data_IF_657593584085
#
_entry.id   IF_657593584085
#
_cell.length_a   1.000
_cell.length_b   1.000
_cell.length_c   1.000
_cell.angle_alpha   90.00
_cell.angle_beta   90.00
_cell.angle_gamma   90.00
#
_symmetry.space_group_name_H-M   'P 1'
#
loop_
_entity.id
_entity.type
_entity.pdbx_description
1 polymer ?
#
# COMPACT_ATOMS: atom_id res chain seq x y z
N UNK A 1 9.00 -20.43 12.96
CA UNK A 1 9.32 -19.45 11.72
C UNK A 1 8.41 -19.87 10.62
N UNK A 2 8.23 -18.45 9.75
CA UNK A 2 7.07 -18.52 8.53
C UNK A 2 8.62 -17.89 7.46
N UNK A 3 8.40 -17.64 6.04
CA UNK A 3 8.65 -17.06 5.22
C UNK A 3 8.68 -15.44 5.42
N UNK A 4 9.25 -14.76 4.95
CA UNK A 4 8.79 -13.33 4.72
C UNK A 4 8.22 -12.53 3.56
N UNK A 5 7.49 -13.79 2.67
CA UNK A 5 5.85 -13.95 1.83
C UNK A 5 5.06 -13.96 3.07
N UNK A 6 4.92 -15.25 3.85
CA UNK A 6 3.74 -15.63 4.48
C UNK A 6 3.49 -14.63 5.60
N UNK A 7 4.97 -13.79 6.13
CA UNK A 7 4.72 -12.62 7.14
C UNK A 7 3.83 -11.49 6.28
N UNK A 8 4.10 -11.48 5.22
CA UNK A 8 3.41 -10.40 4.31
C UNK A 8 1.85 -10.72 4.26
N UNK A 9 1.56 -11.43 3.72
CA UNK A 9 0.13 -11.83 3.77
C UNK A 9 -0.50 -12.24 4.99
N UNK A 10 0.10 -12.40 6.29
CA UNK A 10 -0.60 -12.33 7.51
C UNK A 10 -0.75 -10.65 8.13
N UNK A 11 0.31 -9.79 7.45
CA UNK A 11 0.23 -8.25 7.58
C UNK A 11 -1.35 -7.74 6.82
N UNK A 12 -1.38 -8.28 5.31
CA UNK A 12 -1.87 -7.93 4.48
C UNK A 12 -3.35 -8.36 5.37
N UNK A 13 -3.82 -9.06 5.49
CA UNK A 13 -5.05 -9.51 6.44
C UNK A 13 -5.51 -9.00 7.56
N UNK A 14 -4.16 -8.25 8.31
CA UNK A 14 -4.56 -7.17 9.29
C UNK A 14 -5.11 -6.07 8.81
N UNK A 15 -5.15 -5.43 7.41
CA UNK A 15 -5.79 -4.27 7.17
C UNK A 15 -7.04 -4.87 6.49
N UNK A 16 -7.36 -6.16 5.98
CA UNK A 16 -8.76 -7.03 5.56
C UNK A 16 -8.31 -6.90 4.14
N UNK A 17 -6.89 -6.68 3.81
CA UNK A 17 -7.02 -7.01 2.37
C UNK A 17 -7.06 -8.37 2.30
N UNK A 18 -7.99 -8.57 1.06
CA UNK A 18 -8.63 -9.95 1.00
C UNK A 18 -8.32 -10.51 -0.78
N UNK A 19 -7.60 -9.45 -1.73
CA UNK A 19 -7.60 -9.30 -2.88
C UNK A 19 -6.81 -9.06 -3.47
N UNK A 20 -5.83 -9.45 -4.23
CA UNK A 20 -4.52 -9.36 -4.80
C UNK A 20 -4.93 -9.35 -6.14
N UNK A 21 -4.65 -8.03 -6.74
CA UNK A 21 -4.83 -7.73 -8.35
C UNK A 21 -3.15 -7.65 -8.99
N UNK A 22 -3.15 -8.79 -10.21
CA UNK A 22 -1.67 -8.64 -11.02
C UNK A 22 -1.66 -9.46 -12.13
N UNK A 23 -0.30 -9.46 -12.55
CA UNK A 23 -0.06 -9.90 -13.58
C UNK A 23 1.17 -11.35 -13.05
N UNK A 24 1.49 -12.07 -13.65
CA UNK A 24 1.94 -13.56 -13.33
C UNK A 24 3.66 -13.13 -14.13
N UNK A 25 4.62 -13.07 -13.02
CA UNK A 25 5.91 -12.91 -13.78
C UNK A 25 6.50 -13.63 -12.43
N UNK A 26 7.73 -14.39 -13.40
CA UNK A 26 9.12 -15.21 -13.03
C UNK A 26 9.47 -14.48 -11.75
N UNK A 27 9.62 -13.04 -11.56
CA UNK A 27 10.05 -12.59 -10.16
C UNK A 27 8.92 -12.52 -8.87
N UNK A 28 7.96 -12.64 -9.47
CA UNK A 28 6.63 -12.77 -8.54
C UNK A 28 5.96 -13.67 -8.28
N UNK A 29 6.56 -14.77 -9.25
CA UNK A 29 5.83 -16.53 -8.85
C UNK A 29 6.08 -17.12 -7.27
N UNK A 30 6.96 -16.27 -6.73
CA UNK A 30 7.08 -16.98 -5.32
C UNK A 30 6.03 -16.79 -4.57
N UNK A 31 5.67 -15.12 -4.82
CA UNK A 31 4.27 -14.73 -3.74
C UNK A 31 3.20 -15.01 -4.09
N UNK A 32 2.75 -15.49 -5.32
CA UNK A 32 1.39 -15.78 -6.65
C UNK A 32 1.33 -17.08 -5.28
N UNK A 33 2.46 -18.20 -5.62
CA UNK A 33 2.25 -19.39 -4.89
C UNK A 33 2.06 -19.40 -3.69
N UNK A 34 2.44 -18.76 -2.51
CA UNK A 34 2.20 -18.34 -1.33
C UNK A 34 0.52 -18.00 -1.56
N UNK A 35 0.59 -17.28 -2.19
CA UNK A 35 -1.14 -16.68 -2.31
C UNK A 35 -1.92 -17.59 -2.48
N UNK A 36 -1.92 -18.20 -3.73
CA UNK A 36 -2.74 -19.67 -3.76
C UNK A 36 -2.80 -20.51 -2.71
N UNK A 37 -2.38 -20.85 -2.30
CA UNK A 37 -2.17 -21.57 -1.12
C UNK A 37 -3.20 -20.75 0.25
N UNK A 38 -3.02 -20.02 0.40
CA UNK A 38 -3.68 -19.67 1.25
C UNK A 38 -5.43 -19.49 0.67
N UNK A 39 -6.07 -19.55 1.91
CA UNK A 39 -7.58 -19.43 1.96
C UNK A 39 -8.42 -18.25 2.39
N UNK A 40 -8.01 -17.41 2.11
CA UNK A 40 -8.51 -16.15 2.79
C UNK A 40 -8.37 -15.01 2.29
N UNK A 41 -7.27 -14.90 1.31
CA UNK A 41 -6.24 -14.02 -0.12
C UNK A 41 -6.64 -14.67 -1.13
N UNK A 42 -7.38 -13.95 -2.48
CA UNK A 42 -7.87 -14.19 -3.56
C UNK A 42 -6.50 -13.68 -4.29
N UNK A 43 -6.14 -14.07 -5.29
CA UNK A 43 -5.33 -13.69 -6.55
C UNK A 43 -6.38 -13.48 -7.77
N UNK A 44 -6.18 -12.60 -8.25
CA UNK A 44 -7.43 -11.61 -9.76
C UNK A 44 -6.32 -11.80 -10.68
N UNK A 45 -5.97 -11.77 -11.55
CA UNK A 45 -5.21 -12.23 -12.72
C UNK A 45 -6.24 -10.66 -14.05
N UNK A 46 -5.12 -10.41 -14.48
CA UNK A 46 -5.48 -8.89 -15.49
C UNK A 46 -4.64 -9.20 -16.66
N UNK A 47 -5.36 -8.74 -17.81
CA UNK A 47 -4.69 -8.90 -19.48
C UNK A 47 -3.57 -8.54 -19.20
N UNK A 48 -3.17 -7.54 -18.47
CA UNK A 48 -1.78 -6.66 -18.10
C UNK A 48 -1.70 -5.46 -16.74
N UNK A 49 -0.81 -5.45 -16.54
CA UNK A 49 -0.54 -4.77 -15.22
C UNK A 49 -1.15 -3.25 -15.43
N UNK A 50 -1.35 -2.59 -16.35
CA UNK A 50 -2.43 -1.19 -16.22
C UNK A 50 -3.65 -1.68 -15.86
N UNK A 51 -4.61 -2.63 -16.36
CA UNK A 51 -5.72 -3.25 -16.55
C UNK A 51 -5.59 -3.42 -14.61
N UNK A 52 -4.61 -4.21 -13.97
CA UNK A 52 -4.15 -4.56 -12.43
C UNK A 52 -4.36 -3.66 -12.20
N UNK A 53 -3.57 -2.10 -11.93
CA UNK A 53 -3.17 -0.94 -11.60
C UNK A 53 -5.33 -0.57 -10.80
N UNK A 54 -5.59 -0.13 -12.61
CA UNK A 54 -7.02 0.53 -12.50
C UNK A 54 -8.12 -0.57 -11.50
N UNK A 55 -7.88 -1.61 -12.13
CA UNK A 55 -8.92 -3.03 -10.86
C UNK A 55 -8.66 -3.17 -9.41
N UNK A 56 -7.00 -2.72 -9.43
CA UNK A 56 -6.62 -2.60 -7.64
C UNK A 56 -7.67 -1.43 -6.89
N UNK A 57 -7.15 -0.19 -7.90
CA UNK A 57 -7.69 1.15 -7.34
C UNK A 57 -9.11 0.98 -6.98
N UNK A 58 -9.84 0.52 -8.44
CA UNK A 58 -11.23 0.78 -8.12
C UNK A 58 -11.50 0.08 -6.89
N UNK A 59 -11.18 -1.11 -6.52
CA UNK A 59 -11.59 -2.00 -5.73
C UNK A 59 -10.86 -1.02 -4.26
N UNK A 60 -10.13 -0.52 -4.03
CA UNK A 60 -9.46 0.07 -2.71
C UNK A 60 -10.73 1.22 -2.45
N UNK A 61 -11.03 1.81 -3.57
CA UNK A 61 -12.51 2.96 -3.70
C UNK A 61 -13.39 2.33 -2.94
N UNK A 62 -13.95 1.14 -2.76
CA UNK A 62 -15.12 0.62 -2.29
C UNK A 62 -14.86 -0.24 -0.86
N UNK A 63 -13.44 -0.82 -1.06
CA UNK A 63 -12.89 -2.04 -0.05
C UNK A 63 -12.16 -1.23 1.25
N UNK A 64 -11.65 0.07 0.56
CA UNK A 64 -10.72 0.72 1.84
C UNK A 64 -9.26 0.29 1.60
N UNK A 65 -8.78 -0.75 1.14
CA UNK A 65 -7.05 -1.05 0.65
C UNK A 65 -7.64 -2.71 0.23
N UNK A 66 -6.58 -2.07 -1.33
CA UNK A 66 -6.25 -3.40 -1.89
C UNK A 66 -4.67 -3.70 -2.25
N UNK A 67 -4.17 -4.81 -2.79
CA UNK A 67 -2.86 -5.06 -3.30
C UNK A 67 -2.53 -5.04 -5.19
N UNK A 68 -1.69 -4.53 -5.26
CA UNK A 68 -1.33 -5.18 -6.35
C UNK A 68 0.33 -5.92 -6.93
N UNK A 69 0.06 -6.56 -7.35
CA UNK A 69 1.41 -7.75 -7.75
C UNK A 69 1.76 -7.27 -9.23
N UNK A 70 3.41 -7.50 -9.56
CA UNK A 70 3.78 -7.39 -10.49
C UNK A 70 5.00 -7.67 -10.61
N UNK A 71 5.73 -7.91 -11.45
CA UNK A 71 7.56 -8.58 -11.61
C UNK A 71 8.05 -7.14 -11.83
N UNK A 72 9.33 -7.09 -11.63
CA UNK A 72 10.13 -6.39 -11.69
C UNK A 72 10.08 -5.39 -13.29
N UNK A 73 10.36 -4.01 -13.07
CA UNK A 73 10.89 -3.59 -14.11
C UNK A 73 9.27 -3.34 -15.30
N UNK A 74 9.36 -4.24 -15.84
CA UNK A 74 8.24 -4.11 -17.39
C UNK A 74 6.96 -3.63 -16.65
N UNK A 75 6.78 -5.37 -15.36
CA UNK A 75 5.84 -5.49 -15.43
C UNK A 75 5.11 -3.71 -14.08
N UNK A 76 6.44 -3.60 -13.35
CA UNK A 76 5.95 -2.05 -12.26
C UNK A 76 5.72 -1.00 -13.45
N UNK A 77 6.52 -0.95 -14.88
CA UNK A 77 6.45 0.12 -15.38
C UNK A 77 5.17 0.64 -16.34
N UNK A 78 4.67 -0.81 -16.47
CA UNK A 78 3.48 -0.70 -17.20
C UNK A 78 2.42 -0.74 -16.48
N UNK A 79 2.42 -0.58 -14.59
CA UNK A 79 1.31 -0.72 -13.70
C UNK A 79 1.38 0.85 -13.57
N UNK A 80 2.38 2.19 -13.52
CA UNK A 80 3.09 3.21 -12.65
C UNK A 80 1.71 4.22 -13.19
N UNK A 81 1.35 4.59 -14.27
CA UNK A 81 0.12 5.13 -14.74
C UNK A 81 -1.04 5.08 -13.68
N UNK A 82 -1.53 3.80 -13.20
CA UNK A 82 -2.69 3.46 -12.77
C UNK A 82 -2.07 4.00 -11.19
N UNK A 83 -1.60 3.14 -10.74
CA UNK A 83 -0.22 3.88 -9.18
C UNK A 83 0.03 5.69 -8.85
N UNK A 84 -0.18 6.12 -10.17
CA UNK A 84 0.30 7.55 -9.83
C UNK A 84 -0.92 8.36 -10.44
N UNK A 85 -2.13 7.23 -10.60
CA UNK A 85 -4.11 8.19 -10.54
C UNK A 85 -4.20 7.77 -8.97
N UNK A 86 -3.74 6.65 -8.59
CA UNK A 86 -4.39 6.30 -7.30
C UNK A 86 -3.94 6.95 -6.40
N UNK A 87 -2.51 7.74 -6.44
CA UNK A 87 -1.79 8.39 -5.77
C UNK A 87 -2.00 9.71 -5.50
N UNK A 88 -2.74 10.38 -7.03
CA UNK A 88 -3.67 12.24 -7.36
C UNK A 88 -4.61 11.90 -6.40
N UNK A 89 -5.63 10.61 -6.68
CA UNK A 89 -6.66 10.41 -5.78
C UNK A 89 -6.79 10.34 -4.42
N UNK A 90 -5.56 9.77 -3.72
CA UNK A 90 -5.48 9.50 -2.48
C UNK A 90 -5.94 7.99 -2.27
N UNK A 91 -5.95 7.06 -3.30
CA UNK A 91 -6.24 5.53 -2.90
C UNK A 91 -5.24 5.01 -2.53
N UNK A 92 -5.93 4.35 -1.36
CA UNK A 92 -4.60 3.45 -0.79
C UNK A 92 -4.27 2.20 -1.06
N UNK A 93 -3.41 1.57 -1.93
CA UNK A 93 -2.73 0.38 -2.42
C UNK A 93 -1.73 -0.08 -2.26
N UNK A 94 -1.24 -1.06 -1.76
CA UNK A 94 0.16 -1.26 -1.69
C UNK A 94 0.55 -1.90 -3.29
N UNK A 95 1.48 -1.48 -3.64
CA UNK A 95 1.86 -2.34 -4.84
C UNK A 95 3.49 -2.88 -4.62
N UNK A 96 3.46 -4.20 -4.25
CA UNK A 96 4.14 -5.45 -4.44
C UNK A 96 5.27 -5.79 -5.22
N UNK A 97 6.43 -5.56 -5.58
CA UNK A 97 7.19 -5.82 -7.09
C UNK A 97 8.36 -7.37 -6.44
N UNK A 98 7.56 -8.32 -7.04
CA UNK A 98 8.82 -9.11 -7.29
C UNK A 98 9.99 -8.29 -8.11
N UNK A 99 11.15 -8.97 -7.39
CA UNK A 99 12.47 -8.20 -8.12
C UNK A 99 13.66 -9.41 -8.14
N UNK A 100 14.98 -9.42 -8.78
CA UNK A 100 15.49 -10.55 -8.92
C UNK A 100 16.30 -10.72 -7.34
N UNK A 101 17.33 -11.41 -7.31
CA UNK A 101 18.00 -11.60 -5.98
C UNK A 101 18.69 -10.58 -5.57
N UNK A 102 18.62 -10.26 -4.25
CA UNK A 102 19.78 -9.30 -3.73
C UNK A 102 21.20 -10.04 -4.34
N UNK A 103 21.48 -10.66 -3.92
CA UNK A 103 22.80 -11.44 -4.27
C UNK A 103 23.15 -11.59 -5.56
N UNK A 104 22.30 -11.58 -6.63
CA UNK A 104 22.55 -10.62 -8.20
C UNK A 104 22.25 -9.64 -8.15
N UNK A 105 21.76 -8.73 -7.31
CA UNK A 105 21.59 -7.53 -7.61
C UNK A 105 22.92 -6.46 -6.79
N UNK A 106 23.35 -7.30 -6.03
CA UNK A 106 24.57 -6.69 -5.33
C UNK A 106 25.50 -6.99 -6.33
N UNK A 107 26.30 -7.86 -7.11
CA UNK A 107 26.68 -8.44 -8.18
C UNK A 107 26.39 -7.52 -9.72
N UNK A 108 26.14 -6.61 -9.60
CA UNK A 108 25.57 -5.73 -10.72
C UNK A 108 24.75 -6.74 -11.85
N UNK A 109 24.34 -7.88 -12.05
CA UNK A 109 24.00 -8.53 -13.18
C UNK A 109 23.30 -8.45 -14.14
N UNK A 110 23.80 -8.66 -15.26
CA UNK A 110 22.46 -8.20 -16.09
C UNK A 110 21.94 -9.31 -16.71
N UNK A 111 20.44 -8.62 -16.14
CA UNK A 111 19.29 -9.61 -16.14
C UNK A 111 17.87 -9.09 -16.92
N UNK A 112 17.22 -9.95 -17.30
CA UNK A 112 15.83 -9.72 -18.00
C UNK A 112 15.05 -8.48 -17.19
N UNK A 113 14.11 -8.36 -17.62
CA UNK A 113 13.47 -6.94 -16.92
C UNK A 113 14.09 -5.96 -16.78
N UNK A 114 15.38 -5.81 -16.62
CA UNK A 114 15.94 -4.34 -15.77
C UNK A 114 16.82 -3.60 -17.27
N UNK A 115 17.14 -2.17 -16.64
CA UNK A 115 17.66 -1.50 -18.10
C UNK A 115 19.00 -2.06 -18.41
N UNK A 116 19.74 -3.26 -18.07
CA UNK A 116 20.77 -3.85 -18.52
C UNK A 116 22.05 -2.45 -18.06
N UNK A 117 22.21 -2.07 -16.90
CA UNK A 117 22.98 -1.40 -16.58
C UNK A 117 23.81 -1.68 -15.18
N UNK A 118 23.67 -3.04 -14.94
CA UNK A 118 24.04 -3.61 -13.39
C UNK A 118 23.13 -2.79 -12.37
N UNK A 119 22.57 -1.87 -12.97
CA UNK A 119 21.82 -0.99 -11.43
C UNK A 119 20.24 -1.15 -11.14
N UNK A 120 19.86 -1.78 -10.12
CA UNK A 120 18.72 -2.15 -9.85
C UNK A 120 17.91 -1.18 -8.86
N UNK A 121 18.03 0.31 -8.97
CA UNK A 121 17.28 1.16 -8.33
C UNK A 121 16.76 2.30 -8.64
N UNK A 122 16.45 1.95 -10.30
CA UNK A 122 15.90 2.66 -11.01
C UNK A 122 14.44 3.21 -11.26
N UNK A 123 13.94 2.01 -11.25
CA UNK A 123 12.91 1.60 -10.85
C UNK A 123 11.56 2.21 -9.19
N UNK A 124 12.44 1.86 -7.96
CA UNK A 124 12.01 2.18 -7.24
C UNK A 124 11.97 3.85 -6.88
N UNK A 125 13.14 4.20 -7.80
CA UNK A 125 13.25 5.68 -7.44
C UNK A 125 12.29 6.42 -8.26
N UNK A 126 11.79 5.91 -9.44
CA UNK A 126 10.26 6.13 -9.83
C UNK A 126 8.98 6.51 -9.10
N UNK A 127 8.94 5.57 -8.39
CA UNK A 127 7.57 4.95 -7.61
C UNK A 127 8.09 6.12 -6.51
N UNK A 128 9.13 6.46 -6.03
CA UNK A 128 8.97 7.36 -4.87
C UNK A 128 8.06 8.87 -5.02
N UNK A 129 7.98 9.14 -6.15
CA UNK A 129 7.36 10.27 -6.93
C UNK A 129 5.70 9.93 -6.55
N UNK A 130 5.31 8.83 -6.53
CA UNK A 130 3.84 8.38 -6.89
C UNK A 130 3.28 7.52 -5.85
N UNK A 131 4.62 7.31 -4.65
CA UNK A 131 4.03 6.71 -3.37
C UNK A 131 4.31 7.20 -2.13
N UNK A 132 3.37 7.18 -1.14
CA UNK A 132 4.37 7.46 -0.13
C UNK A 132 4.96 7.62 0.95
N UNK A 133 5.72 6.46 0.46
CA UNK A 133 6.70 5.66 0.85
C UNK A 133 6.95 4.28 0.17
N UNK A 134 8.22 4.58 0.05
CA UNK A 134 8.99 3.22 -0.80
C UNK A 134 9.96 2.46 0.33
N UNK A 135 9.75 0.96 -0.07
CA UNK A 135 10.79 -0.03 0.76
C UNK A 135 11.11 -1.17 -0.33
N UNK A 136 12.41 -1.56 0.02
CA UNK A 136 13.22 -2.67 -0.96
C UNK A 136 13.65 -3.63 0.63
N UNK A 137 13.40 -4.51 0.36
CA UNK A 137 13.31 -5.82 1.31
C UNK A 137 14.97 -6.17 0.87
N UNK A 138 15.09 -6.29 2.54
CA UNK A 138 16.71 -6.93 2.24
C UNK A 138 16.62 -7.95 3.11
N UNK A 139 18.11 -8.76 3.96
CA UNK A 139 18.34 -9.48 4.73
C UNK A 139 18.30 -8.94 6.30
N UNK A 140 18.10 -7.90 6.43
CA UNK A 140 18.16 -7.33 7.24
C UNK A 140 17.15 -6.50 8.10
N UNK A 141 16.21 -5.95 7.08
CA UNK A 141 15.05 -5.26 7.64
C UNK A 141 13.60 -5.36 7.19
N UNK A 142 13.61 -7.06 6.54
CA UNK A 142 12.06 -7.48 5.66
C UNK A 142 11.26 -7.01 6.24
N UNK A 143 11.11 -7.51 7.77
CA UNK A 143 9.56 -7.44 8.65
C UNK A 143 9.51 -6.17 9.11
N UNK A 144 10.37 -5.43 9.27
CA UNK A 144 10.25 -4.06 10.02
C UNK A 144 10.07 -3.00 9.02
N UNK A 145 10.23 -3.07 8.00
CA UNK A 145 10.08 -2.54 6.12
C UNK A 145 8.56 -2.87 5.86
N UNK A 146 7.71 -4.06 5.73
CA UNK A 146 6.56 -4.60 5.87
C UNK A 146 5.47 -3.61 6.82
N UNK A 147 6.31 -3.69 7.44
CA UNK A 147 5.40 -3.37 8.79
C UNK A 147 4.83 -1.63 8.45
N UNK A 148 6.23 -1.07 8.64
CA UNK A 148 6.36 0.60 8.34
C UNK A 148 5.64 1.13 7.03
N UNK A 149 5.61 -0.26 5.91
CA UNK A 149 5.02 0.29 4.61
C UNK A 149 3.76 -0.13 4.89
N UNK A 150 2.95 -0.56 5.57
CA UNK A 150 1.48 -1.20 5.67
C UNK A 150 1.16 -0.14 6.96
N UNK A 151 1.27 0.60 7.94
CA UNK A 151 1.38 1.81 9.31
C UNK A 151 1.14 2.15 7.66
N UNK A 152 2.08 2.95 7.26
CA UNK A 152 2.31 4.12 6.29
C UNK A 152 0.80 4.01 5.26
N UNK A 153 0.41 3.09 4.58
CA UNK A 153 -0.50 2.71 3.53
C UNK A 153 -1.95 3.08 4.98
N UNK A 154 -1.82 1.96 6.07
CA UNK A 154 -3.11 2.63 6.88
C UNK A 154 -3.63 4.23 7.30
N UNK A 155 -2.47 4.93 7.53
CA UNK A 155 -2.21 5.79 8.30
C UNK A 155 -2.68 7.39 7.42
N UNK A 156 -1.78 7.15 6.20
CA UNK A 156 -1.86 8.22 5.40
C UNK A 156 -3.20 8.10 4.08
N UNK A 157 -3.28 6.62 3.52
CA UNK A 157 -4.59 6.32 2.66
C UNK A 157 -3.83 6.87 1.16
N UNK A 158 -2.82 6.84 1.25
CA UNK A 158 -2.02 6.65 -0.33
C UNK A 158 -1.37 5.45 -0.50
N UNK A 159 -1.40 5.34 -1.72
CA UNK A 159 -0.18 4.25 -2.38
C UNK A 159 1.23 4.26 -1.73
N UNK A 160 1.47 2.58 -1.47
CA UNK A 160 2.77 2.65 -1.18
C UNK A 160 3.50 1.77 -2.13
N UNK A 161 4.61 1.60 -1.89
CA UNK A 161 5.98 0.46 -2.98
C UNK A 161 6.63 -0.68 -1.62
N UNK A 162 6.42 -1.40 -2.13
CA UNK A 162 7.51 -2.19 -1.34
C UNK A 162 7.99 -3.54 -2.66
N UNK A 163 9.57 -3.78 -2.87
CA UNK A 163 10.10 -4.48 -3.69
C UNK A 163 10.66 -5.18 -2.94
N UNK A 164 10.40 -6.62 -3.35
CA UNK A 164 10.84 -7.91 -2.38
C UNK A 164 12.03 -9.05 -3.76
N UNK A 165 12.88 -8.91 -3.42
CA UNK A 165 13.95 -9.85 -3.79
C UNK A 165 13.63 -11.22 -3.90
N UNK A 166 13.77 -12.18 -4.58
CA UNK A 166 13.49 -13.96 -4.55
C UNK A 166 13.96 -14.30 -3.21
N UNK A 167 15.02 -14.01 -3.15
CA UNK A 167 15.76 -14.81 -2.15
C UNK A 167 15.41 -14.29 -0.50
N UNK A 168 15.23 -12.90 -0.36
CA UNK A 168 14.59 -12.79 0.84
C UNK A 168 13.43 -12.66 1.11
N UNK A 169 12.55 -13.20 -0.08
CA UNK A 169 10.91 -13.41 0.06
C UNK A 169 11.03 -14.88 1.12
N UNK A 170 11.63 -15.86 0.23
CA UNK A 170 11.71 -17.32 0.61
C UNK A 170 12.19 -17.30 2.35
N UNK A 171 13.33 -16.12 2.74
CA UNK A 171 13.93 -16.24 3.99
C UNK A 171 13.24 -16.52 4.89
N UNK A 172 13.00 -16.96 6.36
CA UNK A 172 12.90 -17.41 7.27
C UNK A 172 12.56 -16.33 8.38
N UNK A 173 11.42 -16.13 9.05
CA UNK A 173 11.51 -14.48 10.50
C UNK A 173 10.91 -15.37 11.17
N UNK A 174 10.91 -14.73 12.23
CA UNK A 174 9.84 -14.85 12.99
C UNK A 174 8.21 -14.47 12.93
N UNK A 175 7.53 -15.37 13.06
CA UNK A 175 5.83 -14.82 12.95
C UNK A 175 5.87 -13.80 13.97
N UNK A 176 5.06 -12.65 13.34
CA UNK A 176 4.73 -11.48 14.61
C UNK A 176 3.90 -11.80 16.01
N UNK A 177 4.33 -11.07 16.69
CA UNK A 177 3.83 -11.34 18.32
C UNK A 177 2.65 -10.21 18.46
N UNK A 178 2.54 -9.48 18.00
CA UNK A 178 1.63 -7.92 18.18
C UNK A 178 1.17 -8.24 17.00
N UNK A 179 -0.06 -7.53 16.59
CA UNK A 179 -0.91 -6.81 15.21
C UNK A 179 -0.16 -5.30 15.32
N UNK A 180 -0.28 -4.78 13.85
CA UNK A 180 0.29 -3.42 13.22
C UNK A 180 -0.21 -2.68 14.21
N UNK A 181 0.72 -1.63 15.04
CA UNK A 181 0.57 -0.72 15.49
C UNK A 181 -0.36 0.48 14.53
N UNK A 182 -1.61 0.34 14.52
CA UNK A 182 -2.71 1.17 13.32
C UNK A 182 -3.60 2.17 14.60
N UNK A 183 -2.67 2.99 14.86
CA UNK A 183 -2.90 4.47 15.65
C UNK A 183 -2.73 5.71 15.05
N UNK A 184 -3.74 6.61 14.82
CA UNK A 184 -3.48 7.91 14.54
C UNK A 184 -2.91 8.77 15.56
N UNK A 185 -2.34 9.78 15.08
CA UNK A 185 -1.44 10.64 15.93
C UNK A 185 -2.61 11.43 17.18
N UNK A 186 -2.25 11.77 18.11
CA UNK A 186 -3.80 11.97 19.32
C UNK A 186 -3.46 13.62 18.95
N UNK A 187 -4.14 14.37 18.54
CA UNK A 187 -4.64 16.08 19.29
C UNK A 187 -3.83 16.37 20.26
N UNK A 188 -3.14 17.01 20.23
CA UNK A 188 -3.55 18.18 21.68
C UNK A 188 -4.87 18.52 22.03
N UNK A 189 -5.12 18.13 23.13
CA UNK A 189 -6.26 18.32 23.86
C UNK A 189 -6.97 19.68 24.00
N UNK A 190 -6.15 20.67 24.70
CA UNK A 190 -5.87 22.37 24.72
C UNK A 190 -6.46 22.82 23.11
N UNK A 191 -5.47 22.51 21.74
CA UNK A 191 -5.38 23.29 20.36
C UNK A 191 -7.10 22.44 20.13
N UNK A 192 -7.17 21.36 20.73
CA UNK A 192 -8.54 20.78 19.63
C UNK A 192 -9.35 21.52 20.44
N UNK A 193 -9.53 21.58 21.84
CA UNK A 193 -10.79 22.02 22.19
C UNK A 193 -10.99 23.67 21.88
N UNK A 194 -9.53 24.42 21.76
CA UNK A 194 -10.00 26.31 20.66
C UNK A 194 -10.48 25.87 19.74
N UNK A 195 -10.03 24.96 18.76
CA UNK A 195 -10.98 24.60 17.81
C UNK A 195 -12.20 24.61 17.50
N UNK A 196 -12.46 23.89 17.98
CA UNK A 196 -13.51 23.26 18.13
C UNK A 196 -14.78 24.50 18.92
N UNK A 197 -14.29 25.07 20.07
CA UNK A 197 -14.38 26.32 20.31
C UNK A 197 -14.78 27.55 19.19
N UNK A 198 -13.88 27.92 18.53
CA UNK A 198 -13.94 28.82 17.05
C UNK A 198 -14.90 27.72 16.11
N UNK A 199 -15.02 26.86 15.78
CA UNK A 199 -15.80 26.57 14.92
C UNK A 199 -17.49 26.32 15.20
N UNK A 200 -18.00 25.97 16.56
CA UNK A 200 -18.99 26.64 16.86
C UNK A 200 -19.47 27.67 17.35
N UNK A 201 -18.72 29.02 17.59
CA UNK A 201 -19.43 29.98 17.66
C UNK A 201 -18.87 30.27 16.32
N UNK A 202 -18.07 30.22 15.29
CA UNK A 202 -18.68 30.53 14.13
C UNK A 202 -20.14 29.99 13.03
N UNK A 203 -20.30 28.37 13.47
CA UNK A 203 -21.69 28.18 12.88
C UNK A 203 -22.64 28.77 13.80
N UNK A 204 -22.45 29.64 14.74
CA UNK A 204 -23.64 29.95 15.53
C UNK A 204 -24.03 31.32 15.13
N UNK A 205 -22.76 31.76 15.02
CA UNK A 205 -23.10 33.34 14.23
C UNK A 205 -23.26 33.11 12.50
N UNK A 206 -23.12 32.40 11.92
CA UNK A 206 -24.05 32.41 10.84
C UNK A 206 -25.16 32.21 10.13
N UNK A 207 -25.47 32.66 9.09
CA UNK A 207 -27.06 32.83 9.05
C UNK A 207 -27.31 31.75 7.97
N UNK A 208 -26.56 31.09 6.95
CA UNK A 208 -26.50 29.90 6.37
C UNK A 208 -25.17 29.24 5.92
N UNK A 209 -24.65 28.77 7.06
CA UNK A 209 -23.76 27.65 6.85
C UNK A 209 -23.79 26.79 6.13
N UNK A 210 -22.43 26.13 5.25
CA UNK A 210 -22.15 25.48 3.84
C UNK A 210 -21.30 24.92 4.35
N UNK A 211 -21.21 23.07 4.52
CA UNK A 211 -20.34 22.11 4.52
C UNK A 211 -20.31 21.44 3.29
N UNK A 212 -18.50 21.66 2.88
CA UNK A 212 -18.47 20.88 1.68
C UNK A 212 -17.45 19.56 2.10
N UNK A 213 -18.14 18.61 1.41
CA UNK A 213 -17.75 17.06 2.12
C UNK A 213 -16.72 16.80 0.95
N UNK A 214 -15.34 16.28 0.81
CA UNK A 214 -14.53 15.54 0.15
C UNK A 214 -14.56 13.97 0.27
N UNK A 215 -13.64 13.74 -0.56
CA UNK A 215 -13.50 12.10 -0.37
C UNK A 215 -12.78 11.64 0.53
N UNK A 216 -11.79 12.50 1.51
CA UNK A 216 -11.52 12.06 2.36
C UNK A 216 -12.43 11.51 3.93
N UNK A 217 -13.78 11.46 3.38
CA UNK A 217 -14.46 11.14 4.60
C UNK A 217 -15.10 10.07 4.25
N UNK A 218 -15.16 9.57 3.38
CA UNK A 218 -15.33 8.42 2.66
C UNK A 218 -13.94 7.14 2.95
N UNK A 219 -12.94 7.95 2.47
CA UNK A 219 -11.36 7.22 3.01
C UNK A 219 -11.08 6.84 4.16
N UNK A 220 -11.74 7.89 5.11
CA UNK A 220 -11.36 7.52 6.40
C UNK A 220 -13.13 6.99 7.35
N UNK A 221 -13.65 7.17 6.62
CA UNK A 221 -15.27 6.30 6.93
C UNK A 221 -16.12 6.78 8.25
N UNK A 222 -15.89 8.38 7.86
CA UNK A 222 -16.38 9.52 8.45
C UNK A 222 -17.90 9.77 8.55
N UNK A 223 -18.41 8.97 7.33
CA UNK A 223 -19.50 9.66 6.70
C UNK A 223 -20.84 9.72 8.03
N UNK A 224 -20.85 9.09 8.98
CA UNK A 224 -22.07 8.88 10.11
C UNK A 224 -21.24 10.01 10.78
N UNK A 225 -20.27 10.69 11.14
CA UNK A 225 -19.97 11.85 12.18
C UNK A 225 -20.49 12.86 11.25
N UNK A 226 -20.26 12.65 10.02
CA UNK A 226 -20.56 14.20 8.93
C UNK A 226 -22.67 14.01 9.28
N UNK A 227 -22.71 13.30 8.95
CA UNK A 227 -24.16 13.11 8.97
C UNK A 227 -24.63 13.33 10.42
N UNK A 228 -24.15 13.09 11.68
CA UNK A 228 -24.62 13.46 12.97
C UNK A 228 -24.04 14.86 12.59
N UNK A 229 -23.69 15.65 12.45
CA UNK A 229 -22.85 16.85 12.32
C UNK A 229 -24.30 17.76 11.49
N UNK A 230 -24.80 17.36 10.72
CA UNK A 230 -25.64 17.90 10.27
C UNK A 230 -26.66 17.84 10.56
N UNK A 231 -27.08 17.06 11.54
CA UNK A 231 -28.24 17.31 12.34
C UNK A 231 -28.55 18.13 13.47
N UNK A 232 -27.41 18.43 13.71
CA UNK A 232 -27.59 19.92 15.12
C UNK A 232 -27.51 21.25 13.98
#
# INVERSE_FOLDING_TARGET
>A
MITVLDYLLVRLKELEIKTIFGVPGDYNLPFIGVVDNDKDIQWVGACNELNASYACEGYARIKGFSALCTTYGVGELSAINGVAGAFAEQVPIIHIVGAPSQSKQEKGKTLHHCLATGRFDAFEKMYRHISKTTAVLTYHNATEEIDRVLETLWRYRYPVYLLIPEDVGVMKVNKPKLPLQLTLPQSNPDDLNKVITLLENKIKQSKSPCIIIGEQVSRYQLRKQVENLLEK
#
